data_IF_187483871188
#
_entry.id   IF_187483871188
#
_cell.length_a   1.000
_cell.length_b   1.000
_cell.length_c   1.000
_cell.angle_alpha   90.00
_cell.angle_beta   90.00
_cell.angle_gamma   90.00
#
_symmetry.space_group_name_H-M   'P 1'
#
loop_
_entity.id
_entity.type
_entity.pdbx_description
1 polymer ?
#
# COMPACT_ATOMS: atom_id res chain seq x y z
N UNK A 1 -8.79 1.61 19.60
CA UNK A 1 -8.36 1.41 18.03
C UNK A 1 -8.46 2.66 16.98
N UNK A 2 -7.43 3.08 16.69
CA UNK A 2 -7.73 4.30 15.88
C UNK A 2 -8.17 3.63 14.11
N UNK A 3 -9.24 4.04 13.91
CA UNK A 3 -9.47 4.03 12.18
C UNK A 3 -9.53 5.20 11.31
N UNK A 4 -8.68 4.79 10.08
CA UNK A 4 -8.42 5.71 9.57
C UNK A 4 -9.07 5.38 8.15
N UNK A 5 -9.58 6.17 7.43
CA UNK A 5 -10.29 5.99 6.04
C UNK A 5 -9.84 6.54 5.56
N UNK A 6 -8.82 6.20 4.46
CA UNK A 6 -8.49 6.39 2.86
C UNK A 6 -9.33 6.83 1.55
N UNK A 7 -9.37 7.90 1.08
CA UNK A 7 -10.19 8.37 0.04
C UNK A 7 -9.51 8.49 -1.39
N UNK A 8 -9.67 8.19 -2.47
CA UNK A 8 -9.36 8.13 -3.54
C UNK A 8 -10.36 9.53 -4.72
N UNK A 9 -10.85 10.40 -3.55
CA UNK A 9 -11.73 11.43 -4.01
C UNK A 9 -13.07 11.11 -5.21
N UNK A 10 -12.81 9.13 -5.26
CA UNK A 10 -14.03 8.98 -6.25
C UNK A 10 -14.95 9.07 -5.80
N UNK A 11 -16.13 9.74 -6.77
CA UNK A 11 -17.49 10.13 -6.33
C UNK A 11 -18.59 9.00 -6.00
N UNK A 12 -17.81 7.73 -6.42
CA UNK A 12 -18.72 6.67 -5.86
C UNK A 12 -18.65 6.12 -4.54
N UNK A 13 -17.84 6.48 -3.34
CA UNK A 13 -16.94 6.39 -2.41
C UNK A 13 -17.91 7.08 -1.29
N UNK A 14 -18.84 8.52 -1.67
CA UNK A 14 -19.69 9.13 -0.91
C UNK A 14 -20.95 8.49 -1.29
N UNK A 15 -21.27 8.12 -2.86
CA UNK A 15 -22.29 7.73 -3.13
C UNK A 15 -22.82 6.19 -2.36
N UNK A 16 -21.92 5.10 -1.98
CA UNK A 16 -22.25 3.75 -1.80
C UNK A 16 -21.76 3.63 -0.25
N UNK A 17 -21.44 4.89 -0.38
CA UNK A 17 -20.54 4.37 1.59
C UNK A 17 -20.05 3.82 1.75
N UNK A 18 -18.75 3.56 0.91
CA UNK A 18 -17.35 2.98 1.52
C UNK A 18 -15.92 3.76 1.46
N UNK A 19 -15.01 3.62 1.65
CA UNK A 19 -13.71 4.41 1.58
C UNK A 19 -12.56 3.34 0.77
N UNK A 20 -11.91 3.64 -0.39
CA UNK A 20 -10.45 3.44 -1.12
C UNK A 20 -9.29 2.39 -0.12
N UNK A 21 -9.19 2.39 1.25
CA UNK A 21 -8.85 1.49 2.19
C UNK A 21 -9.38 2.43 3.75
N UNK A 22 -9.48 1.29 4.15
CA UNK A 22 -9.77 1.25 5.68
C UNK A 22 -7.98 0.54 6.54
N UNK A 23 -7.89 1.63 7.61
CA UNK A 23 -6.65 1.34 8.23
C UNK A 23 -7.27 0.45 9.96
N UNK A 24 -7.25 -0.01 10.52
CA UNK A 24 -7.15 -0.63 11.79
C UNK A 24 -6.53 -1.21 12.43
N UNK A 25 -5.31 -0.21 12.65
CA UNK A 25 -4.28 -0.97 13.89
C UNK A 25 -2.94 -0.81 12.83
N UNK A 26 -2.45 -1.85 12.77
CA UNK A 26 -1.57 -2.09 11.32
C UNK A 26 -2.29 -2.84 10.27
N UNK A 27 -3.46 -3.71 10.81
CA UNK A 27 -4.01 -3.96 8.90
C UNK A 27 -4.44 -2.91 8.36
N UNK A 28 -4.51 -3.29 7.19
CA UNK A 28 -4.98 -2.35 6.33
C UNK A 28 -5.61 -3.02 4.78
N UNK A 29 -7.46 -3.10 4.44
CA UNK A 29 -7.77 -3.62 3.70
C UNK A 29 -8.09 -2.18 2.35
N UNK A 30 -7.59 -2.71 1.24
CA UNK A 30 -7.57 -1.67 0.07
C UNK A 30 -8.89 -2.42 -0.43
N UNK A 31 -10.12 -1.67 -1.36
CA UNK A 31 -11.47 -1.91 -1.79
C UNK A 31 -10.75 -2.76 -3.30
N UNK A 32 -11.54 -2.98 -3.44
CA UNK A 32 -11.92 -3.43 -5.01
C UNK A 32 -11.42 -2.61 -5.94
N UNK A 33 -10.69 -2.33 -6.61
CA UNK A 33 -10.00 -1.04 -7.47
C UNK A 33 -9.93 -1.86 -9.13
N UNK A 34 -10.54 -0.88 -9.54
CA UNK A 34 -10.54 -1.18 -11.36
C UNK A 34 -9.60 -0.23 -11.81
N UNK A 35 -9.22 0.29 -13.48
CA UNK A 35 -8.46 0.34 -14.09
C UNK A 35 -8.68 1.69 -14.37
N UNK A 36 -9.24 3.17 -13.65
CA UNK A 36 -9.74 4.07 -13.53
C UNK A 36 -9.18 5.18 -13.56
N UNK A 37 -8.90 5.99 -14.36
CA UNK A 37 -8.16 7.60 -14.15
C UNK A 37 -9.13 8.53 -13.13
N UNK A 38 -8.75 9.54 -12.76
CA UNK A 38 -9.24 10.32 -11.84
C UNK A 38 -10.33 10.95 -12.23
N UNK A 39 -10.83 11.05 -13.59
CA UNK A 39 -12.14 11.39 -14.82
C UNK A 39 -12.96 10.12 -14.30
N UNK A 40 -12.73 9.14 -13.80
CA UNK A 40 -13.43 7.96 -14.16
C UNK A 40 -13.95 7.14 -15.28
N UNK A 41 -12.60 7.40 -16.19
CA UNK A 41 -12.83 6.92 -17.72
C UNK A 41 -11.74 5.26 -17.42
N UNK A 42 -12.12 4.52 -18.12
CA UNK A 42 -11.22 3.51 -17.87
C UNK A 42 -9.92 3.52 -18.61
N UNK A 43 -8.84 2.71 -18.40
CA UNK A 43 -7.83 3.12 -18.77
C UNK A 43 -6.92 1.76 -18.88
N UNK A 44 -6.59 1.65 -20.67
CA UNK A 44 -6.19 0.18 -20.87
C UNK A 44 -6.92 -0.92 -21.17
N UNK A 45 -8.64 -0.25 -21.93
CA UNK A 45 -9.24 -0.89 -22.48
C UNK A 45 -8.92 -2.06 -23.49
N UNK A 46 -9.45 -3.45 -23.52
CA UNK A 46 -9.47 -4.19 -24.19
C UNK A 46 -7.46 -5.44 -23.28
N UNK A 47 -6.85 -4.49 -22.64
CA UNK A 47 -5.96 -5.64 -22.55
C UNK A 47 -5.19 -5.23 -20.40
N UNK A 48 -5.53 -6.44 -19.94
CA UNK A 48 -5.83 -6.68 -19.23
C UNK A 48 -3.98 -6.43 -18.18
N UNK A 49 -3.24 -6.48 -19.31
CA UNK A 49 -1.88 -6.03 -18.83
C UNK A 49 -1.76 -4.31 -18.01
N UNK A 50 -2.49 -3.91 -18.98
CA UNK A 50 -2.38 -2.24 -18.78
C UNK A 50 -3.35 -1.69 -17.67
N UNK A 51 -4.48 -2.68 -17.82
CA UNK A 51 -4.95 -2.40 -16.66
C UNK A 51 -4.63 -2.75 -15.39
N UNK A 52 -4.06 -3.82 -15.32
CA UNK A 52 -3.76 -4.54 -13.84
C UNK A 52 -2.33 -3.47 -13.14
N UNK A 53 -1.59 -2.95 -13.91
CA UNK A 53 -0.52 -2.16 -13.88
C UNK A 53 -1.70 -0.73 -13.37
N UNK A 54 -2.40 -0.37 -13.65
CA UNK A 54 -2.88 0.87 -13.66
C UNK A 54 -3.27 0.84 -11.86
N UNK A 55 -4.15 -0.60 -11.73
CA UNK A 55 -4.45 -1.15 -10.39
C UNK A 55 -3.35 -1.06 -9.20
N UNK A 56 -2.22 -1.68 -10.01
CA UNK A 56 -1.37 -1.63 -8.64
C UNK A 56 -0.85 -0.39 -8.33
N UNK A 57 -0.20 0.85 -9.54
CA UNK A 57 -0.40 1.98 -8.78
C UNK A 57 -1.23 3.07 -8.06
N UNK A 58 -2.19 2.60 -8.24
CA UNK A 58 -3.72 3.14 -7.49
C UNK A 58 -3.52 2.46 -5.45
N UNK A 59 -3.18 1.11 -6.20
CA UNK A 59 -3.47 0.58 -4.63
C UNK A 59 -1.96 0.66 -3.95
N UNK A 60 -0.71 1.71 -4.55
CA UNK A 60 0.70 1.83 -4.09
C UNK A 60 0.36 3.25 -3.30
N UNK A 61 -0.09 3.86 -4.40
CA UNK A 61 -0.22 5.33 -3.56
C UNK A 61 -1.36 5.27 -2.59
N UNK A 62 -2.48 4.12 -2.39
CA UNK A 62 -3.45 4.56 -1.08
C UNK A 62 -2.53 3.77 0.28
N UNK A 63 -1.93 2.46 -0.41
CA UNK A 63 -0.97 2.20 0.64
C UNK A 63 -0.02 3.13 1.41
N UNK A 64 0.52 3.83 0.59
CA UNK A 64 1.53 4.92 1.16
C UNK A 64 0.49 6.15 2.03
N UNK A 65 -0.22 6.10 1.23
CA UNK A 65 -1.30 7.47 2.15
C UNK A 65 -1.88 6.76 3.89
N UNK A 66 -2.28 5.75 3.61
CA UNK A 66 -2.71 4.50 4.67
C UNK A 66 -1.31 4.15 5.55
N UNK A 67 -0.06 5.25 5.40
CA UNK A 67 0.95 4.95 5.94
C UNK A 67 1.69 3.53 5.92
N UNK A 68 1.98 2.63 4.75
CA UNK A 68 2.18 1.25 4.40
C UNK A 68 2.86 1.58 3.11
N UNK A 69 3.34 0.14 2.65
CA UNK A 69 4.14 0.16 0.85
C UNK A 69 3.77 -1.29 0.55
N UNK A 70 3.99 -1.83 -0.44
CA UNK A 70 3.74 -2.72 -1.44
C UNK A 70 4.44 -3.56 -0.77
N UNK A 71 5.59 -3.85 -0.14
CA UNK A 71 6.14 -5.15 1.12
C UNK A 71 5.16 -5.34 1.93
N UNK A 72 4.07 -4.80 2.61
CA UNK A 72 3.64 -4.78 3.68
C UNK A 72 2.13 -6.03 3.55
N UNK A 73 2.17 -5.69 1.88
CA UNK A 73 0.68 -6.59 1.05
C UNK A 73 0.92 -8.40 1.57
N UNK A 74 0.36 -8.83 2.17
CA UNK A 74 -0.02 -10.04 2.41
C UNK A 74 -0.71 -10.93 1.97
N UNK A 75 -1.77 -10.01 1.16
CA UNK A 75 -2.57 -10.92 0.67
C UNK A 75 -3.33 -10.10 -1.08
N UNK A 76 -3.22 -10.68 -1.60
CA UNK A 76 -4.21 -10.00 -3.39
C UNK A 76 -5.50 -10.46 -3.77
N UNK A 77 -6.11 -10.51 -4.37
CA UNK A 77 -7.27 -11.08 -4.19
C UNK A 77 -7.86 -10.38 -6.42
N UNK A 78 -7.56 -11.58 -6.87
CA UNK A 78 -8.10 -10.72 -8.22
C UNK A 78 -9.29 -11.62 -9.25
N UNK A 79 -10.44 -10.53 -9.50
CA UNK A 79 -11.29 -11.12 -10.31
C UNK A 79 -11.23 -10.56 -11.44
N UNK A 80 -11.29 -11.71 -12.41
CA UNK A 80 -10.67 -11.29 -13.98
C UNK A 80 -12.70 -11.92 -14.75
N UNK A 81 -12.61 -10.72 -15.92
CA UNK A 81 -13.75 -11.24 -16.58
C UNK A 81 -13.68 -12.50 -17.62
N UNK A 82 -12.08 -12.69 -17.84
CA UNK A 82 -12.33 -14.22 -18.41
C UNK A 82 -10.38 -15.08 -17.96
N UNK A 83 -10.61 -16.01 -17.81
CA UNK A 83 -9.25 -16.74 -16.97
C UNK A 83 -8.28 -17.28 -18.30
N UNK A 84 -8.99 -16.92 -19.49
CA UNK A 84 -7.55 -16.90 -20.31
C UNK A 84 -6.56 -15.82 -20.11
N UNK A 85 -7.10 -14.88 -19.86
CA UNK A 85 -5.98 -13.85 -19.37
C UNK A 85 -4.94 -14.15 -18.27
N UNK A 86 -5.00 -15.48 -17.13
CA UNK A 86 -4.45 -15.48 -16.13
C UNK A 86 -3.02 -15.41 -16.18
N UNK A 87 -2.66 -16.10 -17.28
CA UNK A 87 -1.29 -16.01 -17.94
C UNK A 87 -0.49 -14.64 -17.79
N UNK A 88 -1.35 -14.08 -18.80
CA UNK A 88 -0.74 -12.48 -18.88
C UNK A 88 -0.84 -11.48 -17.31
N UNK A 89 -1.77 -11.73 -16.59
CA UNK A 89 -2.08 -10.75 -15.63
C UNK A 89 -1.08 -11.45 -13.96
N UNK A 90 -1.23 -12.71 -14.51
CA UNK A 90 0.40 -13.44 -13.47
C UNK A 90 1.57 -12.70 -13.56
N UNK A 91 1.89 -12.38 -14.86
CA UNK A 91 3.20 -11.77 -15.29
C UNK A 91 3.02 -10.40 -14.68
N UNK A 92 2.35 -9.66 -14.64
CA UNK A 92 2.30 -8.60 -14.03
C UNK A 92 1.82 -8.51 -12.61
N UNK A 93 1.41 -9.21 -11.89
CA UNK A 93 1.75 -9.56 -10.84
C UNK A 93 2.84 -10.39 -10.47
N UNK A 94 3.71 -10.71 -10.78
CA UNK A 94 5.19 -11.16 -10.33
C UNK A 94 6.15 -10.59 -10.67
N UNK A 95 6.00 -9.05 -11.75
CA UNK A 95 6.67 -7.89 -12.10
C UNK A 95 6.81 -6.96 -10.62
N UNK A 96 5.59 -7.38 -9.69
CA UNK A 96 4.82 -6.02 -8.94
C UNK A 96 5.70 -7.20 -7.07
N UNK A 97 4.99 -8.02 -7.24
CA UNK A 97 4.88 -9.06 -6.16
C UNK A 97 5.91 -10.34 -5.97
N UNK A 98 6.87 -10.28 -6.88
CA UNK A 98 7.68 -11.60 -7.14
C UNK A 98 8.86 -11.54 -5.69
N UNK A 99 9.29 -10.81 -5.43
CA UNK A 99 9.72 -11.00 -4.12
C UNK A 99 9.06 -10.81 -2.63
N UNK A 100 7.65 -10.35 -2.93
CA UNK A 100 7.20 -9.92 -1.69
C UNK A 100 6.43 -10.94 -1.40
N UNK A 101 6.06 -11.77 -2.62
CA UNK A 101 5.18 -13.23 -2.27
C UNK A 101 3.97 -13.28 -1.68
N UNK A 102 2.86 -12.52 -1.82
CA UNK A 102 1.56 -12.44 -0.86
C UNK A 102 0.99 -13.81 -1.10
N UNK A 103 -0.08 -14.03 -0.21
CA UNK A 103 -1.19 -15.08 -0.19
C UNK A 103 -2.28 -14.41 -1.87
N UNK A 104 -2.27 -15.16 -2.89
CA UNK A 104 -3.18 -14.86 -4.01
C UNK A 104 -3.91 -15.54 -4.22
N UNK A 105 -4.98 -15.02 -4.97
CA UNK A 105 -6.16 -15.45 -5.50
C UNK A 105 -6.57 -15.27 -6.91
N UNK A 106 -6.94 -15.58 -7.50
CA UNK A 106 -7.31 -15.61 -8.93
C UNK A 106 -8.91 -16.12 -9.51
N UNK A 107 -9.69 -15.47 -9.62
CA UNK A 107 -10.94 -16.30 -10.39
C UNK A 107 -11.96 -15.67 -11.40
N UNK A 108 -12.61 -16.16 -12.13
CA UNK A 108 -13.51 -15.76 -12.87
C UNK A 108 -14.73 -15.11 -12.36
N UNK A 109 -15.29 -13.77 -12.94
CA UNK A 109 -16.31 -13.49 -12.63
C UNK A 109 -17.11 -12.99 -13.83
N UNK A 110 -18.36 -13.27 -14.02
CA UNK A 110 -19.55 -13.20 -15.05
C UNK A 110 -19.46 -11.57 -15.73
N UNK A 111 -19.31 -10.87 -14.94
CA UNK A 111 -18.60 -8.92 -15.50
C UNK A 111 -18.09 -8.22 -13.84
N UNK A 112 -17.94 -7.47 -14.43
CA UNK A 112 -17.44 -6.56 -13.27
C UNK A 112 -18.45 -5.46 -14.46
N UNK A 113 -18.04 -4.02 -13.02
CA UNK A 113 -19.30 -3.13 -13.50
C UNK A 113 -19.43 -2.18 -14.95
N UNK A 114 -18.22 -2.28 -15.43
CA UNK A 114 -18.50 -1.47 -16.36
C UNK A 114 -17.33 -2.76 -17.31
N UNK A 115 -18.43 -3.63 -19.08
CA UNK A 115 -17.84 -4.01 -19.95
C UNK A 115 -16.12 -4.07 -20.52
N UNK A 116 -15.88 -2.82 -20.18
CA UNK A 116 -14.66 -2.82 -20.85
C UNK A 116 -13.77 -2.87 -19.68
N UNK A 117 -14.09 -3.00 -18.50
CA UNK A 117 -12.86 -2.96 -16.98
C UNK A 117 -12.41 -5.02 -17.54
N UNK A 118 -11.57 -5.55 -17.06
CA UNK A 118 -11.12 -7.19 -17.25
C UNK A 118 -11.05 -7.55 -16.26
N UNK A 119 -10.51 -6.77 -15.34
CA UNK A 119 -9.73 -6.86 -13.71
C UNK A 119 -10.57 -6.37 -12.95
N UNK A 120 -10.28 -6.83 -11.87
CA UNK A 120 -10.20 -6.01 -10.53
C UNK A 120 -9.72 -6.58 -9.09
N UNK A 121 -9.02 -5.26 -8.51
CA UNK A 121 -8.09 -6.69 -7.54
C UNK A 121 -8.47 -5.87 -6.34
N UNK A 122 -8.27 -6.73 -4.91
CA UNK A 122 -7.81 -6.29 -3.79
C UNK A 122 -6.97 -6.72 -3.14
N UNK A 123 -6.95 -6.21 -2.10
CA UNK A 123 -5.48 -6.15 -1.26
C UNK A 123 -5.34 -5.66 0.09
N UNK A 124 -4.98 -6.96 0.93
CA UNK A 124 -4.64 -6.62 2.54
C UNK A 124 -3.38 -6.63 2.57
N UNK A 125 -3.10 -5.81 3.69
CA UNK A 125 -1.58 -5.22 4.13
C UNK A 125 -1.45 -5.32 5.78
N UNK A 126 -0.53 -5.66 6.37
CA UNK A 126 -0.17 -5.30 7.29
C UNK A 126 1.10 -4.41 7.46
N UNK A 127 0.88 -2.99 8.53
CA UNK A 127 1.85 -2.20 8.54
C UNK A 127 3.24 -2.84 8.79
N UNK A 128 4.33 -2.53 8.40
CA UNK A 128 5.72 -2.93 9.01
C UNK A 128 6.07 -4.00 9.12
N UNK A 129 5.12 -5.15 8.07
CA UNK A 129 5.26 -6.67 7.83
C UNK A 129 6.46 -7.01 6.67
N UNK A 130 6.33 -5.83 5.95
CA UNK A 130 7.36 -6.22 4.85
C UNK A 130 9.10 -6.22 5.13
N UNK A 131 9.28 -6.00 6.33
CA UNK A 131 10.68 -5.59 6.90
C UNK A 131 11.57 -4.55 6.18
N UNK A 132 10.62 -3.43 6.19
CA UNK A 132 11.38 -1.92 6.37
C UNK A 132 12.16 -1.94 7.30
N UNK A 133 13.84 -1.82 7.16
CA UNK A 133 15.03 -1.70 7.84
C UNK A 133 14.86 0.15 7.88
N UNK A 134 14.43 0.98 9.01
CA UNK A 134 14.31 1.90 9.17
C UNK A 134 15.81 2.52 9.61
N UNK A 135 16.30 2.98 9.42
CA UNK A 135 18.17 3.33 9.49
C UNK A 135 17.78 5.08 9.68
N UNK A 136 18.21 5.33 11.44
CA UNK A 136 18.34 6.38 11.88
C UNK A 136 19.50 7.26 11.79
N UNK A 137 20.21 7.54 10.67
CA UNK A 137 21.37 8.35 10.54
C UNK A 137 21.58 9.33 11.57
N UNK A 138 21.82 8.75 12.76
CA UNK A 138 22.62 9.59 14.00
C UNK A 138 23.74 9.68 14.06
N UNK A 139 24.42 10.21 13.06
CA UNK A 139 25.47 10.94 12.63
C UNK A 139 26.08 12.24 12.21
N UNK A 140 26.61 13.00 12.48
CA UNK A 140 26.73 14.66 11.90
C UNK A 140 27.32 15.58 12.71
N UNK A 141 28.81 15.97 12.35
CA UNK A 141 29.24 16.88 12.57
C UNK A 141 28.64 18.10 13.31
N UNK A 142 27.70 18.36 14.29
CA UNK A 142 26.26 19.07 14.57
C UNK A 142 27.78 20.75 15.04
N UNK A 143 28.17 21.12 13.99
CA UNK A 143 28.81 22.42 13.99
C UNK A 143 28.08 23.57 14.78
N UNK A 144 27.16 23.84 14.43
CA UNK A 144 26.24 24.99 15.08
C UNK A 144 25.94 24.57 16.06
N UNK A 145 26.08 23.30 16.99
CA UNK A 145 25.18 23.14 18.39
C UNK A 145 26.84 22.77 19.24
N UNK A 146 28.00 22.43 18.56
CA UNK A 146 29.05 22.26 19.65
C UNK A 146 28.77 21.17 20.14
N UNK A 147 27.58 20.09 19.91
CA UNK A 147 27.54 18.88 20.59
C UNK A 147 26.50 18.00 20.00
N UNK A 148 26.90 16.58 20.24
CA UNK A 148 26.32 15.47 18.77
C UNK A 148 24.67 15.68 19.61
N UNK A 149 23.86 15.72 18.21
CA UNK A 149 22.82 15.91 18.49
C UNK A 149 21.62 15.07 19.05
N UNK A 150 22.46 13.43 18.82
CA UNK A 150 21.57 12.38 18.76
C UNK A 150 21.84 12.09 20.40
N UNK A 151 22.51 12.34 21.24
CA UNK A 151 22.89 12.82 22.99
C UNK A 151 22.01 13.92 23.32
N UNK A 152 21.63 14.66 23.00
CA UNK A 152 20.84 15.97 23.48
C UNK A 152 19.14 15.16 24.31
N UNK A 153 18.79 15.14 25.53
CA UNK A 153 17.97 15.18 25.77
C UNK A 153 16.62 15.57 25.94
N UNK A 154 15.38 14.92 25.88
CA UNK A 154 14.25 15.81 26.14
C UNK A 154 13.49 15.04 27.15
N UNK A 155 13.41 15.62 28.36
CA UNK A 155 13.03 14.94 29.27
C UNK A 155 13.37 13.69 29.31
N UNK A 156 12.94 12.68 29.82
CA UNK A 156 13.26 11.41 30.18
C UNK A 156 14.50 10.68 29.12
N UNK A 157 14.10 10.95 27.79
CA UNK A 157 14.76 10.07 26.56
C UNK A 157 15.52 11.57 25.99
N UNK A 158 16.84 10.24 25.14
CA UNK A 158 17.46 11.52 23.90
C UNK A 158 16.93 11.57 23.06
N UNK A 159 17.21 12.12 22.23
CA UNK A 159 16.66 12.94 20.78
C UNK A 159 16.36 11.32 20.05
N UNK A 160 17.75 10.93 20.08
CA UNK A 160 17.36 9.27 19.59
C UNK A 160 16.78 8.33 20.03
N UNK A 161 16.32 8.44 21.37
CA UNK A 161 15.66 7.42 22.10
C UNK A 161 14.25 7.40 21.86
N UNK A 162 13.82 8.91 21.32
CA UNK A 162 12.63 9.65 21.34
C UNK A 162 12.20 9.05 19.33
N UNK A 163 13.43 9.23 18.84
CA UNK A 163 13.47 8.63 17.17
C UNK A 163 12.93 7.06 17.38
N UNK A 164 13.99 6.01 17.99
CA UNK A 164 13.63 4.95 18.02
C UNK A 164 12.51 4.35 18.30
N UNK A 165 11.76 4.75 19.77
CA UNK A 165 10.54 4.69 20.16
C UNK A 165 9.38 5.06 19.03
N UNK A 166 9.69 5.95 18.18
CA UNK A 166 8.72 6.21 17.24
C UNK A 166 8.94 5.57 16.35
N UNK A 167 10.04 4.61 15.54
CA UNK A 167 10.05 3.62 14.87
C UNK A 167 9.45 2.39 15.70
N UNK A 168 9.47 2.23 16.91
CA UNK A 168 9.24 0.85 17.33
C UNK A 168 7.75 0.58 17.60
N UNK A 169 7.35 1.93 17.66
CA UNK A 169 5.48 2.27 18.06
C UNK A 169 5.12 2.23 16.51
N UNK A 170 5.67 2.36 15.60
CA UNK A 170 5.06 2.24 13.94
C UNK A 170 5.40 0.86 13.99
N UNK A 171 5.66 -0.22 14.68
CA UNK A 171 6.02 -1.58 14.20
C UNK A 171 6.93 -2.19 13.83
N UNK A 172 7.90 -0.74 13.53
CA UNK A 172 9.28 -1.07 12.61
C UNK A 172 10.41 -1.40 13.49
N UNK A 173 11.30 -1.85 12.55
CA UNK A 173 12.69 -2.23 13.93
C UNK A 173 13.52 -1.10 13.25
N UNK A 174 14.30 -0.23 14.33
CA UNK A 174 15.37 0.19 13.90
C UNK A 174 16.56 0.27 14.08
N UNK A 175 17.45 0.19 12.95
CA UNK A 175 19.20 0.34 13.09
C UNK A 175 20.21 1.44 13.45
N UNK A 176 20.60 1.99 14.13
CA UNK A 176 21.49 3.19 13.75
C UNK A 176 22.69 2.94 13.97
#
# INVERSE_FOLDING_TARGET
MNRQLVSSGAKWENKVGYSRAVRVGRQIFVSGTTAVNTKGRVVGEGDVRIQARRIFEIATAVLTEAGSCLEDVVRTRMFVTDIAAAAALGRVHAEVFGQIRPAATLVEVSRLIDPALLVEIEADAIAGSGGADVVILAGGKSKRMGRDKSRIRLGRRTLLGHARAAVADAGLKPRV
#
